data_IF_582614056097
#
_entry.id   IF_582614056097
#
_cell.length_a   1.000
_cell.length_b   1.000
_cell.length_c   1.000
_cell.angle_alpha   90.00
_cell.angle_beta   90.00
_cell.angle_gamma   90.00
#
_symmetry.space_group_name_H-M   'P 1'
#
loop_
_entity.id
_entity.type
_entity.pdbx_description
1 polymer ?
#
# COMPACT_ATOMS: atom_id res chain seq x y z
N UNK A 1 24.29 -3.52 -9.75
CA UNK A 1 23.80 -2.47 -9.89
C UNK A 1 22.78 -2.61 -10.77
N UNK A 2 21.64 -3.48 -10.47
CA UNK A 2 20.46 -3.71 -10.90
C UNK A 2 19.16 -4.21 -10.25
N UNK A 3 18.85 -3.06 -8.89
CA UNK A 3 18.03 -2.94 -8.48
C UNK A 3 17.27 -1.94 -8.52
N UNK A 4 16.06 -1.36 -8.46
CA UNK A 4 14.83 -0.56 -8.94
C UNK A 4 14.78 -0.02 -7.31
N UNK A 5 14.46 1.11 -7.16
CA UNK A 5 14.01 2.22 -6.19
C UNK A 5 13.28 3.11 -6.39
N UNK A 6 12.18 2.91 -5.99
CA UNK A 6 10.97 4.08 -6.26
C UNK A 6 11.75 5.41 -5.11
N UNK A 7 11.61 5.09 -3.87
CA UNK A 7 11.96 5.95 -3.05
C UNK A 7 13.95 6.90 -3.17
N UNK A 8 14.46 6.16 -4.69
CA UNK A 8 15.67 6.69 -4.41
C UNK A 8 16.72 6.46 -3.81
N UNK A 9 16.86 5.25 -2.84
CA UNK A 9 17.68 4.80 -1.90
C UNK A 9 18.82 4.07 -2.78
N UNK A 10 18.44 3.69 -4.43
CA UNK A 10 19.80 2.96 -4.86
C UNK A 10 19.96 3.82 -6.15
N UNK A 11 21.10 3.55 -6.54
CA UNK A 11 21.63 4.97 -7.49
C UNK A 11 20.77 4.49 -8.81
N UNK A 12 19.52 3.49 -9.49
CA UNK A 12 18.89 3.41 -10.15
C UNK A 12 18.54 4.56 -10.72
N UNK A 13 18.38 6.13 -10.39
CA UNK A 13 17.99 6.74 -10.56
C UNK A 13 19.04 7.62 -11.66
N UNK A 14 19.99 7.20 -11.60
CA UNK A 14 21.16 7.87 -12.37
C UNK A 14 21.38 6.86 -13.95
N UNK A 15 20.34 6.22 -14.11
CA UNK A 15 20.85 5.18 -15.19
C UNK A 15 19.50 5.32 -16.04
N UNK A 16 18.61 6.84 -15.83
CA UNK A 16 17.85 7.10 -16.70
C UNK A 16 16.23 6.16 -16.66
N UNK A 17 15.44 6.06 -17.44
CA UNK A 17 14.40 5.20 -17.51
C UNK A 17 14.24 4.13 -18.49
N UNK A 18 15.31 4.24 -19.15
CA UNK A 18 15.98 3.21 -20.28
C UNK A 18 15.98 1.89 -19.67
N UNK A 19 16.43 1.64 -18.36
CA UNK A 19 16.93 0.12 -17.86
C UNK A 19 15.89 -0.45 -17.25
N UNK A 20 16.00 -1.45 -17.90
CA UNK A 20 15.37 -2.70 -17.63
C UNK A 20 15.29 -3.11 -15.73
N UNK A 21 14.60 -4.03 -15.40
CA UNK A 21 14.67 -4.17 -14.31
C UNK A 21 13.81 -5.91 -14.36
N UNK A 22 14.46 -6.71 -13.52
CA UNK A 22 13.53 -7.77 -13.14
C UNK A 22 13.08 -7.17 -11.94
N UNK A 23 11.66 -7.36 -11.90
CA UNK A 23 11.07 -6.57 -10.44
C UNK A 23 10.74 -7.85 -9.42
N UNK A 24 10.78 -7.61 -8.25
CA UNK A 24 10.52 -8.84 -7.22
C UNK A 24 9.66 -7.95 -6.45
N UNK A 25 8.46 -8.59 -5.83
CA UNK A 25 7.75 -8.21 -4.75
C UNK A 25 8.57 -9.01 -3.42
N UNK A 26 9.69 -9.13 -3.62
CA UNK A 26 10.46 -9.30 -2.37
C UNK A 26 10.34 -8.05 -0.83
N UNK A 27 10.21 -8.66 0.39
CA UNK A 27 9.55 -7.64 1.20
C UNK A 27 11.26 -6.75 1.71
N UNK A 28 12.58 -7.50 1.32
CA UNK A 28 14.14 -6.77 1.90
C UNK A 28 13.91 -6.13 3.14
N UNK A 29 13.67 -7.00 4.29
CA UNK A 29 13.52 -5.93 5.11
C UNK A 29 12.71 -6.92 6.84
N UNK A 30 12.42 -6.25 7.73
CA UNK A 30 11.29 -6.64 8.60
C UNK A 30 10.32 -6.01 8.35
N UNK A 31 9.10 -6.35 9.95
CA UNK A 31 8.07 -5.32 9.85
C UNK A 31 8.80 -4.38 10.58
N UNK A 32 8.13 -3.04 10.00
CA UNK A 32 7.98 -1.62 10.66
C UNK A 32 6.41 -1.06 10.31
N UNK A 33 6.50 0.05 11.30
CA UNK A 33 5.13 1.24 11.21
C UNK A 33 5.05 1.45 9.72
N UNK A 34 3.43 1.77 9.77
CA UNK A 34 3.00 2.96 8.68
C UNK A 34 3.91 3.77 9.00
N UNK A 35 3.49 4.97 8.09
CA UNK A 35 4.20 6.05 8.09
C UNK A 35 3.39 7.16 6.61
N UNK A 36 2.83 8.39 7.31
CA UNK A 36 1.67 8.86 6.55
C UNK A 36 2.43 9.52 5.70
N UNK A 37 3.06 8.79 5.01
CA UNK A 37 4.27 10.08 3.76
C UNK A 37 3.48 10.24 2.45
N UNK A 38 2.04 10.23 2.14
CA UNK A 38 1.55 10.20 0.67
C UNK A 38 2.25 9.45 -0.40
N UNK A 39 2.65 8.10 0.20
CA UNK A 39 3.13 7.23 -0.84
C UNK A 39 2.23 6.36 -1.30
N UNK A 40 1.38 5.84 -0.76
CA UNK A 40 0.22 5.33 -1.51
C UNK A 40 -0.80 6.13 -2.73
N UNK A 41 -0.97 7.36 -1.69
CA UNK A 41 -2.10 7.93 -2.72
C UNK A 41 -1.21 8.94 -3.82
N UNK A 42 -0.21 8.87 -4.34
CA UNK A 42 1.10 9.09 -5.95
C UNK A 42 0.45 7.72 -6.88
N UNK A 43 0.05 6.51 -6.07
CA UNK A 43 0.10 5.21 -7.30
C UNK A 43 -1.45 4.89 -7.25
N UNK A 44 -2.07 5.14 -6.14
CA UNK A 44 -3.37 4.61 -6.15
C UNK A 44 -4.45 5.44 -7.27
N UNK A 45 -4.64 4.83 -8.22
CA UNK A 45 -5.90 5.72 -9.45
C UNK A 45 -7.16 5.86 -8.84
N UNK A 46 -7.56 5.61 -7.66
CA UNK A 46 -8.25 6.14 -6.81
C UNK A 46 -8.37 7.65 -6.16
N UNK A 47 -9.57 8.23 -6.44
CA UNK A 47 -9.95 9.07 -5.20
C UNK A 47 -10.23 8.87 -3.92
N UNK A 48 -9.21 8.80 -3.23
CA UNK A 48 -9.27 7.95 -2.09
C UNK A 48 -8.39 8.44 -1.31
N UNK A 49 -8.13 8.55 0.12
CA UNK A 49 -6.96 8.81 0.71
C UNK A 49 -6.86 7.55 1.32
N UNK A 50 -5.79 6.60 0.66
CA UNK A 50 -5.72 5.36 0.90
C UNK A 50 -4.73 4.79 2.14
N UNK A 51 -3.56 6.16 2.47
CA UNK A 51 -2.82 5.84 3.57
C UNK A 51 -3.41 5.88 4.45
N UNK A 52 -4.81 6.72 4.98
CA UNK A 52 -5.78 7.01 5.82
C UNK A 52 -7.00 5.77 6.09
N UNK A 53 -7.14 5.15 4.59
CA UNK A 53 -7.86 3.89 5.23
C UNK A 53 -7.28 2.54 5.57
N UNK A 54 -5.95 2.28 5.02
CA UNK A 54 -4.83 1.61 5.83
C UNK A 54 -4.85 1.82 7.09
N UNK A 55 -4.25 3.11 7.59
CA UNK A 55 -4.64 3.30 8.93
C UNK A 55 -5.63 2.89 10.23
N UNK A 56 -6.75 3.24 9.29
CA UNK A 56 -8.37 3.19 9.96
C UNK A 56 -8.67 1.82 10.00
N UNK A 57 -8.53 0.71 9.42
CA UNK A 57 -8.74 -0.52 8.85
C UNK A 57 -7.70 -1.14 9.64
N UNK A 58 -6.14 -0.92 10.13
CA UNK A 58 -4.96 -1.21 11.60
C UNK A 58 -5.55 -0.77 12.76
N UNK A 59 -6.28 0.01 12.97
CA UNK A 59 -6.61 0.71 14.16
C UNK A 59 -8.49 -0.51 14.31
N UNK A 60 -8.83 -1.00 13.82
CA UNK A 60 -10.38 -1.50 13.70
C UNK A 60 -10.89 -0.30 13.78
N UNK A 61 -11.10 0.88 13.51
CA UNK A 61 -12.24 1.79 13.14
C UNK A 61 -13.32 1.80 12.06
N UNK A 62 -14.56 1.04 12.13
CA UNK A 62 -15.41 1.05 11.06
C UNK A 62 -15.60 2.43 10.77
N UNK A 63 -16.43 2.60 11.54
CA UNK A 63 -17.00 4.01 11.41
C UNK A 63 -16.01 5.24 10.12
N UNK A 64 -14.99 4.88 10.34
CA UNK A 64 -13.60 5.85 9.19
C UNK A 64 -13.20 5.15 8.46
N UNK A 65 -13.39 3.79 8.47
CA UNK A 65 -13.37 3.22 7.02
C UNK A 65 -14.64 3.06 5.85
N UNK A 66 -15.54 2.95 6.40
CA UNK A 66 -16.90 3.66 5.64
C UNK A 66 -16.82 4.81 5.35
N UNK A 67 -15.92 5.66 6.07
CA UNK A 67 -16.31 7.24 5.64
C UNK A 67 -15.39 7.19 4.67
N UNK A 68 -14.19 6.40 4.66
CA UNK A 68 -12.93 6.71 3.92
C UNK A 68 -13.05 5.32 2.21
N UNK A 69 -14.81 4.91 2.52
CA UNK A 69 -15.00 4.51 0.85
C UNK A 69 -14.22 3.06 0.72
N UNK A 70 -14.21 2.69 2.01
CA UNK A 70 -13.77 0.89 2.02
C UNK A 70 -14.38 -0.33 1.05
N UNK A 71 -15.76 -0.20 0.86
CA UNK A 71 -16.84 -0.67 0.12
C UNK A 71 -16.53 -0.37 -1.54
N UNK A 72 -15.98 0.53 -1.84
CA UNK A 72 -15.13 0.47 -2.96
C UNK A 72 -13.62 0.24 -3.61
N UNK A 73 -13.30 -0.74 -2.55
CA UNK A 73 -11.98 -1.10 -2.64
C UNK A 73 -12.04 -2.36 -2.52
N UNK A 74 -10.56 -2.89 -3.70
CA UNK A 74 -10.55 -4.54 -3.59
C UNK A 74 -9.01 -4.24 -3.12
N UNK A 75 -8.84 -5.86 -2.57
CA UNK A 75 -7.34 -5.58 -1.70
C UNK A 75 -6.84 -5.39 -3.00
N UNK A 76 -6.74 -5.61 -4.34
CA UNK A 76 -5.56 -6.17 -5.21
C UNK A 76 -5.48 -4.56 -6.33
N UNK A 77 -6.11 -3.86 -5.68
CA UNK A 77 -6.24 -2.35 -6.32
C UNK A 77 -4.57 -1.25 -5.17
N UNK A 78 -4.51 -2.10 -4.20
CA UNK A 78 -3.40 -1.90 -2.96
C UNK A 78 -1.97 -2.29 -3.54
N UNK A 79 -1.72 -3.57 -4.67
CA UNK A 79 -0.80 -4.02 -4.91
C UNK A 79 0.71 -3.11 -5.66
N UNK A 80 0.13 -2.00 -6.28
CA UNK A 80 0.79 -1.09 -6.50
C UNK A 80 1.67 -0.60 -5.11
N UNK A 81 0.57 0.02 -4.58
CA UNK A 81 1.34 0.56 -3.31
C UNK A 81 1.94 0.11 -2.10
N UNK A 82 1.78 -1.23 -1.82
CA UNK A 82 2.26 -2.17 -1.45
C UNK A 82 3.92 -2.40 -1.86
N UNK A 83 4.00 -2.59 -3.12
CA UNK A 83 5.12 -2.66 -4.18
C UNK A 83 6.34 -1.21 -3.93
N UNK A 84 5.55 0.18 -3.98
CA UNK A 84 6.02 1.22 -3.31
C UNK A 84 6.43 1.35 -2.07
N UNK A 85 5.44 0.99 -1.69
CA UNK A 85 5.61 1.66 0.27
C UNK A 85 7.19 1.26 0.79
N UNK A 86 7.81 2.02 1.46
CA UNK A 86 8.90 2.36 2.34
C UNK A 86 9.03 1.38 3.19
N UNK A 87 7.90 1.08 3.69
CA UNK A 87 7.36 0.35 5.72
C UNK A 87 7.30 -0.88 4.85
N UNK A 88 6.70 -1.57 3.98
CA UNK A 88 6.56 -3.10 3.18
C UNK A 88 5.43 -3.66 4.67
N UNK A 89 4.37 -2.96 4.47
CA UNK A 89 3.04 -3.32 4.77
C UNK A 89 2.75 -4.02 4.10
N UNK A 90 1.95 -5.41 4.75
CA UNK A 90 1.26 -6.11 3.63
C UNK A 90 -0.21 -5.83 2.87
N UNK A 91 -0.29 -4.97 2.31
CA UNK A 91 -1.79 -4.04 2.32
C UNK A 91 -2.73 -4.30 1.87
N UNK A 92 -2.39 -5.52 1.02
CA UNK A 92 -3.74 -6.44 0.29
C UNK A 92 -4.13 -7.59 1.62
N UNK A 93 -3.25 -8.05 2.30
CA UNK A 93 -3.37 -8.36 3.22
C UNK A 93 -4.67 -7.92 4.61
N UNK A 94 -4.19 -6.89 4.48
CA UNK A 94 -4.65 -5.62 5.37
C UNK A 94 -5.99 -5.25 5.23
N UNK A 95 -6.21 -4.97 3.62
CA UNK A 95 -7.70 -4.36 3.11
C UNK A 95 -8.08 -5.70 3.35
N UNK A 96 -8.04 -7.15 2.91
CA UNK A 96 -8.59 -8.07 3.03
C UNK A 96 -9.29 -8.75 4.37
N UNK A 97 -8.24 -8.14 5.26
CA UNK A 97 -8.87 -8.65 7.07
C UNK A 97 -9.87 -7.60 7.42
N UNK A 98 -9.75 -6.35 6.83
CA UNK A 98 -10.78 -5.27 7.14
C UNK A 98 -11.73 -5.39 6.44
N UNK A 99 -11.97 -5.62 5.07
CA UNK A 99 -13.20 -6.28 4.45
C UNK A 99 -13.65 -7.69 5.37
N UNK A 100 -13.03 -8.64 5.65
CA UNK A 100 -13.84 -9.67 6.24
C UNK A 100 -14.12 -9.02 7.83
N UNK A 101 -13.68 -8.35 8.35
CA UNK A 101 -14.32 -7.71 9.39
C UNK A 101 -15.86 -7.19 9.58
N UNK A 102 -15.72 -6.63 8.40
CA UNK A 102 -17.20 -5.47 7.86
C UNK A 102 -18.17 -6.60 7.58
N UNK A 103 -17.82 -7.75 6.81
CA UNK A 103 -18.66 -8.61 6.48
C UNK A 103 -19.03 -9.52 7.62
N UNK A 104 -18.20 -9.65 8.65
CA UNK A 104 -19.16 -10.13 10.02
C UNK A 104 -19.64 -9.68 10.95
N UNK A 105 -19.40 -8.45 10.97
CA UNK A 105 -20.58 -7.54 11.70
C UNK A 105 -21.99 -6.98 10.93
N UNK A 106 -21.91 -7.14 9.60
CA UNK A 106 -22.66 -6.77 8.70
C UNK A 106 -23.84 -8.21 8.18
N UNK A 107 -23.39 -8.93 9.16
CA UNK A 107 -23.96 -10.99 8.84
C UNK A 107 -25.08 -10.83 9.83
#
# INVERSE_FOLDING_TARGET
>A
FNQFSTSRSYFSWLFGKNKEYDLDARIKGGKRNIIMSGEYDAVLPMDIYGEYLVKAIITGNIDKQEELGIYEVSPEDFALAEFVDSSKQPLQQIVRNGLNTLRKENA
#
